data_IF_476323602659
#
_entry.id   IF_476323602659
#
_cell.length_a   1.000
_cell.length_b   1.000
_cell.length_c   1.000
_cell.angle_alpha   90.00
_cell.angle_beta   90.00
_cell.angle_gamma   90.00
#
_symmetry.space_group_name_H-M   'P 1'
#
loop_
_entity.id
_entity.type
_entity.pdbx_description
1 polymer ?
#
# COMPACT_ATOMS: atom_id res chain seq x y z
N UNK A 1 -15.93 -4.19 22.93
CA UNK A 1 -14.85 -5.39 22.16
C UNK A 1 -13.42 -4.96 21.51
N UNK A 2 -12.50 -6.00 21.83
CA UNK A 2 -11.26 -5.36 20.88
C UNK A 2 -11.33 -5.23 19.41
N UNK A 3 -11.22 -4.39 18.61
CA UNK A 3 -10.81 -3.75 17.84
C UNK A 3 -10.26 -4.89 16.51
N UNK A 4 -10.45 -5.26 15.44
CA UNK A 4 -10.47 -6.25 14.65
C UNK A 4 -9.61 -5.91 12.99
N UNK A 5 -8.72 -5.86 12.90
CA UNK A 5 -7.90 -5.23 11.80
C UNK A 5 -7.85 -6.40 10.84
N UNK A 6 -7.31 -6.36 9.55
CA UNK A 6 -6.44 -6.65 8.15
C UNK A 6 -5.15 -6.21 8.01
N UNK A 7 -5.01 -6.67 7.52
CA UNK A 7 -3.25 -5.97 7.60
C UNK A 7 -2.86 -7.27 6.55
N UNK A 8 -2.59 -6.79 5.14
CA UNK A 8 -1.69 -7.48 3.82
C UNK A 8 -0.27 -6.69 4.14
N UNK A 9 0.38 -8.01 3.97
CA UNK A 9 1.72 -7.51 3.66
C UNK A 9 2.46 -8.00 4.96
N UNK A 10 1.91 -8.72 6.17
CA UNK A 10 2.40 -8.40 7.80
C UNK A 10 2.94 -9.68 8.00
N UNK A 11 3.88 -10.13 7.27
CA UNK A 11 4.99 -10.87 7.34
C UNK A 11 6.52 -10.55 6.93
N UNK A 12 6.21 -9.25 6.65
CA UNK A 12 7.50 -8.58 6.85
C UNK A 12 7.42 -6.76 6.44
N UNK A 13 8.58 -6.10 6.70
CA UNK A 13 8.42 -4.60 6.41
C UNK A 13 7.46 -3.54 7.54
N UNK A 14 6.62 -2.86 6.71
CA UNK A 14 5.72 -1.85 7.25
C UNK A 14 4.55 -2.77 7.74
N UNK A 15 4.13 -3.71 7.13
CA UNK A 15 3.19 -4.51 7.94
C UNK A 15 3.65 -4.79 8.60
N UNK A 16 4.76 -6.20 8.59
CA UNK A 16 4.64 -6.58 9.97
C UNK A 16 5.24 -5.33 11.04
N UNK A 17 5.52 -4.60 10.77
CA UNK A 17 5.99 -3.63 12.20
C UNK A 17 4.35 -3.10 12.67
N UNK A 18 3.75 -2.53 11.50
CA UNK A 18 1.57 -2.41 12.40
C UNK A 18 1.37 -3.51 12.80
N UNK A 19 1.56 -4.89 12.17
CA UNK A 19 1.04 -5.96 13.21
C UNK A 19 1.17 -6.18 14.22
N UNK A 20 2.64 -5.69 14.45
CA UNK A 20 3.12 -6.21 16.04
C UNK A 20 2.57 -4.92 16.99
N UNK A 21 2.66 -3.88 16.43
CA UNK A 21 2.25 -2.53 17.27
C UNK A 21 0.58 -2.75 17.45
N UNK A 22 0.08 -3.21 16.13
CA UNK A 22 -1.62 -3.15 17.02
C UNK A 22 -1.62 -4.11 18.24
N UNK A 23 -0.98 -5.55 17.72
CA UNK A 23 -1.83 -6.65 19.33
C UNK A 23 -0.33 -6.37 20.36
N UNK A 24 0.64 -5.41 20.24
CA UNK A 24 1.18 -4.60 21.60
C UNK A 24 -0.17 -4.03 22.00
N UNK A 25 -0.62 -3.35 21.61
CA UNK A 25 -1.88 -2.09 21.49
C UNK A 25 -3.22 -3.41 22.29
N UNK A 26 -3.04 -4.10 22.21
CA UNK A 26 -4.53 -5.14 22.34
C UNK A 26 -4.92 -5.53 21.54
N UNK A 27 -4.77 -5.27 20.30
CA UNK A 27 -5.83 -4.66 19.31
C UNK A 27 -5.87 -6.35 18.38
N UNK A 28 -7.15 -7.12 18.00
CA UNK A 28 -6.63 -8.54 17.30
C UNK A 28 -6.49 -7.87 15.28
N UNK A 29 -5.48 -8.72 15.11
CA UNK A 29 -5.21 -8.40 13.85
C UNK A 29 -4.73 -10.10 13.07
N UNK A 30 -5.37 -10.44 12.33
CA UNK A 30 -5.72 -10.92 11.36
C UNK A 30 -4.25 -10.89 9.93
N UNK A 31 -3.01 -11.00 10.00
CA UNK A 31 -2.35 -10.97 9.39
C UNK A 31 -2.83 -11.32 7.52
N UNK A 32 -2.32 -11.21 6.36
CA UNK A 32 -2.22 -11.74 5.47
C UNK A 32 -1.06 -11.59 4.61
N UNK A 33 -0.66 -12.73 3.80
CA UNK A 33 0.65 -12.64 3.16
C UNK A 33 0.83 -13.72 2.38
N UNK A 34 1.93 -14.22 1.34
CA UNK A 34 2.04 -15.02 0.73
C UNK A 34 2.80 -16.58 2.05
N UNK A 35 3.56 -16.09 3.17
CA UNK A 35 3.21 -17.08 3.97
C UNK A 35 3.64 -16.45 5.32
N UNK A 36 3.51 -17.69 6.45
CA UNK A 36 3.66 -17.05 7.68
C UNK A 36 2.99 -16.19 8.17
N UNK A 37 1.46 -16.60 7.68
CA UNK A 37 0.52 -15.43 8.83
C UNK A 37 -0.82 -16.02 8.71
N UNK A 38 -1.69 -15.74 9.10
CA UNK A 38 -3.22 -16.23 9.94
C UNK A 38 -3.57 -16.66 8.33
N UNK A 39 -3.40 -15.47 7.36
CA UNK A 39 -4.38 -16.07 6.00
C UNK A 39 -2.98 -16.20 5.17
N UNK A 40 -2.69 -16.90 4.08
CA UNK A 40 -1.66 -17.05 3.55
C UNK A 40 -2.17 -17.15 1.70
N UNK A 41 -2.23 -16.14 1.04
CA UNK A 41 -2.34 -16.14 -0.40
C UNK A 41 -2.16 -15.42 -1.07
N UNK A 42 -1.67 -15.85 -2.74
CA UNK A 42 -1.13 -15.11 -3.70
C UNK A 42 -1.73 -13.68 -3.89
N UNK A 43 -1.78 -12.54 -3.75
CA UNK A 43 -2.88 -11.76 -4.42
C UNK A 43 -2.32 -11.47 -5.48
N UNK A 44 -1.47 -11.62 -6.33
CA UNK A 44 -1.34 -11.09 -7.97
C UNK A 44 -2.48 -11.98 -8.64
N UNK A 45 -2.57 -13.21 -8.31
CA UNK A 45 -3.87 -13.76 -8.81
C UNK A 45 -5.28 -13.68 -8.30
N UNK A 46 -6.20 -14.02 -9.49
CA UNK A 46 -7.78 -14.47 -8.77
C UNK A 46 -8.07 -14.93 -7.71
N UNK A 47 -7.62 -16.32 -7.84
CA UNK A 47 -8.10 -17.18 -7.43
C UNK A 47 -7.42 -17.00 -5.64
N UNK A 48 -6.22 -16.04 -5.46
CA UNK A 48 -5.99 -15.53 -3.91
C UNK A 48 -6.57 -14.29 -3.55
N UNK A 49 -7.08 -13.52 -4.42
CA UNK A 49 -7.74 -12.47 -3.91
C UNK A 49 -9.69 -12.97 -3.53
N UNK A 50 -10.01 -13.72 -4.19
CA UNK A 50 -10.89 -14.43 -4.22
C UNK A 50 -10.77 -15.56 -2.23
N UNK A 51 -10.09 -16.13 -2.54
CA UNK A 51 -9.46 -16.90 -1.06
C UNK A 51 -9.48 -16.12 0.13
N UNK A 52 -8.63 -14.70 0.27
CA UNK A 52 -8.93 -14.05 0.84
C UNK A 52 -9.70 -13.33 1.52
N UNK A 53 -10.75 -13.26 0.47
CA UNK A 53 -12.02 -12.89 1.01
C UNK A 53 -13.02 -13.89 2.07
N UNK A 54 -12.47 -15.04 1.48
CA UNK A 54 -13.73 -16.09 2.15
C UNK A 54 -12.57 -16.70 3.46
N UNK A 55 -11.17 -16.46 3.41
CA UNK A 55 -10.83 -16.69 4.46
C UNK A 55 -10.71 -15.75 6.19
N UNK A 56 -10.84 -14.58 5.68
CA UNK A 56 -10.50 -13.15 6.40
C UNK A 56 -12.05 -13.42 6.45
N UNK A 57 -13.23 -13.78 6.40
CA UNK A 57 -14.72 -13.70 6.70
C UNK A 57 -14.85 -14.77 7.48
N UNK A 58 -14.19 -15.72 7.27
CA UNK A 58 -14.63 -17.52 8.35
C UNK A 58 -13.54 -16.70 9.79
N UNK A 59 -12.42 -16.63 9.96
CA UNK A 59 -11.69 -15.78 10.59
C UNK A 59 -11.91 -14.66 11.34
N UNK A 60 -12.66 -13.86 10.92
CA UNK A 60 -12.98 -12.52 11.41
C UNK A 60 -14.33 -12.63 11.97
N UNK A 61 -15.21 -13.94 11.85
CA UNK A 61 -16.86 -13.84 12.32
C UNK A 61 -17.74 -12.94 11.56
N UNK A 62 -17.09 -12.70 9.93
CA UNK A 62 -17.93 -11.76 9.06
C UNK A 62 -17.90 -9.86 9.85
N UNK A 63 -16.86 -9.54 10.59
CA UNK A 63 -16.92 -8.26 10.87
C UNK A 63 -15.16 -7.88 11.51
N UNK A 64 -14.76 -7.14 10.70
CA UNK A 64 -13.87 -6.07 11.04
C UNK A 64 -13.55 -4.74 11.05
N UNK A 65 -12.61 -4.13 11.60
CA UNK A 65 -12.94 -2.72 12.60
C UNK A 65 -12.03 -1.66 11.32
N UNK A 66 -10.69 -2.14 10.55
CA UNK A 66 -10.00 -1.63 10.02
C UNK A 66 -9.46 -2.55 9.14
N UNK A 67 -9.10 -2.52 7.84
CA UNK A 67 -8.40 -2.66 6.49
C UNK A 67 -7.15 -1.85 6.12
N UNK A 68 -6.09 -2.27 6.35
CA UNK A 68 -4.85 -1.95 5.72
C UNK A 68 -3.69 -2.75 4.85
N UNK A 69 -4.23 -2.12 3.81
CA UNK A 69 -3.32 -3.13 2.39
C UNK A 69 -2.20 -2.24 2.51
N UNK A 70 -0.99 -3.47 3.00
CA UNK A 70 0.71 -2.87 2.84
C UNK A 70 1.30 -3.97 1.70
N UNK A 71 0.86 -5.14 1.13
CA UNK A 71 1.07 -5.78 0.51
C UNK A 71 1.50 -5.30 -0.58
N UNK A 72 3.34 -5.09 -1.17
CA UNK A 72 3.62 -4.64 -2.32
C UNK A 72 4.85 -5.40 -2.88
N UNK A 73 5.30 -4.66 -4.41
CA UNK A 73 6.63 -5.42 -4.76
C UNK A 73 7.43 -4.10 -5.62
N UNK A 74 8.30 -4.06 -5.31
CA UNK A 74 9.10 -2.99 -6.29
C UNK A 74 9.98 -3.86 -7.28
N UNK A 75 10.06 -4.71 -7.97
CA UNK A 75 10.55 -5.19 -8.88
C UNK A 75 10.36 -4.76 -10.20
N UNK A 76 10.53 -4.78 -11.15
CA UNK A 76 10.51 -4.60 -12.63
C UNK A 76 9.55 -5.84 -13.47
N UNK A 77 8.73 -6.39 -12.86
CA UNK A 77 7.83 -7.47 -12.90
C UNK A 77 6.39 -7.09 -12.98
N UNK A 78 5.81 -8.24 -13.81
CA UNK A 78 4.38 -7.62 -14.50
C UNK A 78 3.64 -7.86 -12.87
N UNK A 79 3.81 -9.28 -12.11
CA UNK A 79 3.44 -9.20 -11.09
C UNK A 79 3.75 -7.70 -9.88
N UNK A 80 4.16 -6.73 -10.23
CA UNK A 80 4.02 -5.88 -9.02
C UNK A 80 2.87 -5.31 -9.55
N UNK A 81 2.46 -4.83 -10.84
CA UNK A 81 1.33 -4.64 -10.91
C UNK A 81 0.17 -5.18 -10.44
N UNK A 82 -0.02 -6.44 -10.36
CA UNK A 82 -0.91 -8.00 -9.71
C UNK A 82 -0.90 -7.58 -8.63
N UNK A 83 -0.10 -7.22 -7.52
CA UNK A 83 -0.46 -7.09 -6.30
C UNK A 83 -0.11 -5.82 -5.90
N UNK A 84 0.55 -4.36 -6.76
CA UNK A 84 0.24 -3.05 -5.56
C UNK A 84 -1.03 -2.53 -6.63
N UNK A 85 -1.60 -2.96 -7.49
CA UNK A 85 -2.94 -2.49 -7.67
C UNK A 85 -3.98 -3.30 -7.67
N UNK A 86 -3.88 -4.33 -8.47
CA UNK A 86 -5.16 -5.29 -8.67
C UNK A 86 -5.36 -5.87 -7.18
N UNK A 87 -4.30 -6.33 -6.28
CA UNK A 87 -4.57 -7.16 -5.01
C UNK A 87 -4.83 -6.24 -3.87
N UNK A 88 -4.28 -4.90 -3.97
CA UNK A 88 -4.60 -3.75 -3.04
C UNK A 88 -6.17 -3.56 -3.22
N UNK A 89 -6.23 -2.87 -4.57
CA UNK A 89 -7.90 -3.57 -4.82
C UNK A 89 -9.15 -3.79 -4.26
N UNK A 90 -8.77 -5.24 -4.85
CA UNK A 90 -9.52 -6.63 -4.15
C UNK A 90 -9.11 -6.88 -2.56
N UNK A 91 -8.25 -6.17 -2.02
CA UNK A 91 -7.92 -6.21 -0.38
C UNK A 91 -9.23 -5.39 0.09
N UNK A 92 -8.89 -4.23 -0.14
CA UNK A 92 -10.14 -2.85 0.12
C UNK A 92 -11.61 -3.37 -0.13
N UNK A 93 -11.72 -3.54 -1.33
CA UNK A 93 -13.02 -3.74 -1.71
C UNK A 93 -13.54 -4.86 -1.10
N UNK A 94 -13.24 -5.90 -1.83
CA UNK A 94 -13.33 -7.35 -1.47
C UNK A 94 -13.74 -7.62 0.03
N UNK A 95 -13.27 -6.64 1.16
CA UNK A 95 -13.12 -6.60 2.22
C UNK A 95 -14.25 -5.60 2.70
N UNK A 96 -14.30 -5.03 2.40
CA UNK A 96 -15.21 -3.57 2.46
C UNK A 96 -16.46 -3.87 3.38
N UNK A 97 -17.33 -5.07 3.11
CA UNK A 97 -18.25 -5.52 3.46
C UNK A 97 -18.71 -5.50 4.51
N UNK A 98 -17.45 -6.38 5.22
CA UNK A 98 -17.02 -7.07 6.81
C UNK A 98 -16.77 -5.92 7.69
N UNK A 99 -16.39 -4.18 7.39
CA UNK A 99 -16.78 -3.26 8.03
C UNK A 99 -18.03 -2.77 8.32
N UNK A 100 -19.19 -2.93 7.40
CA UNK A 100 -20.76 -2.78 7.84
C UNK A 100 -21.14 -2.67 9.81
N UNK A 101 -20.40 -3.70 10.01
CA UNK A 101 -20.86 -4.11 11.57
C UNK A 101 -19.60 -3.44 12.92
N UNK A 102 -19.01 -2.52 12.24
CA UNK A 102 -18.28 -1.94 13.10
C UNK A 102 -18.68 -0.58 13.35
N UNK A 103 -18.37 0.27 14.72
CA UNK A 103 -19.32 1.74 15.01
C UNK A 103 -18.20 2.54 14.37
N UNK A 104 -16.79 2.08 14.10
CA UNK A 104 -15.70 3.06 13.32
C UNK A 104 -15.32 2.07 12.60
N UNK A 105 -15.98 1.98 11.24
CA UNK A 105 -14.76 1.10 10.27
C UNK A 105 -13.93 2.23 9.85
N UNK A 106 -12.59 2.03 9.37
CA UNK A 106 -12.14 2.80 8.48
C UNK A 106 -10.66 1.67 7.68
N UNK A 107 -10.25 2.41 6.45
CA UNK A 107 -9.53 1.75 5.48
C UNK A 107 -8.30 2.56 5.31
N UNK A 108 -7.16 1.86 4.75
CA UNK A 108 -5.71 2.72 4.75
C UNK A 108 -5.26 1.80 3.67
N UNK A 109 -4.32 1.90 2.72
CA UNK A 109 -3.66 1.60 2.19
C UNK A 109 -1.52 1.89 2.00
N UNK A 110 -0.61 1.57 1.17
CA UNK A 110 0.50 2.24 1.08
C UNK A 110 0.45 2.23 -0.24
N UNK A 111 0.90 3.48 -0.22
CA UNK A 111 1.48 4.19 -1.93
C UNK A 111 3.10 4.31 -1.83
N UNK A 112 3.05 5.44 -2.23
CA UNK A 112 5.13 5.87 -2.31
C UNK A 112 5.05 7.10 -2.67
N UNK A 113 6.47 7.30 -1.93
CA UNK A 113 6.80 9.08 -2.93
C UNK A 113 7.32 8.44 -4.79
N UNK A 114 7.27 7.40 -4.79
CA UNK A 114 7.43 7.25 -6.38
C UNK A 114 6.41 7.14 -7.17
N UNK A 115 4.92 7.56 -6.40
CA UNK A 115 3.73 8.05 -6.87
C UNK A 115 4.23 9.29 -7.41
N UNK A 116 4.99 10.15 -6.70
CA UNK A 116 5.37 11.14 -8.25
C UNK A 116 5.99 11.60 -9.33
N UNK A 117 6.89 10.15 -9.49
CA UNK A 117 7.64 10.04 -10.21
C UNK A 117 7.20 10.06 -12.04
N UNK A 118 7.64 10.29 -13.33
CA UNK A 118 7.30 9.75 -14.30
C UNK A 118 6.70 8.48 -14.38
N UNK A 119 5.08 8.37 -14.82
CA UNK A 119 4.26 7.10 -15.21
C UNK A 119 4.86 6.79 -16.51
N UNK A 120 4.20 5.31 -16.90
CA UNK A 120 4.33 4.92 -18.24
C UNK A 120 2.91 4.92 -18.67
N UNK A 121 2.47 5.78 -19.79
CA UNK A 121 0.67 6.26 -20.41
C UNK A 121 0.27 5.80 -20.52
N UNK A 122 0.51 4.77 -21.28
CA UNK A 122 -0.20 3.28 -21.63
C UNK A 122 -0.74 1.89 -20.31
N UNK A 123 0.34 2.01 -19.73
CA UNK A 123 0.16 1.04 -18.97
C UNK A 123 -0.87 1.91 -17.70
N UNK A 124 -0.48 3.11 -17.49
CA UNK A 124 -1.30 3.98 -16.52
C UNK A 124 -3.08 3.96 -16.83
N UNK A 125 -2.87 4.34 -18.13
CA UNK A 125 -4.38 4.55 -18.44
C UNK A 125 -5.45 3.06 -18.36
N UNK A 126 -4.94 2.06 -18.46
CA UNK A 126 -5.06 0.35 -18.61
C UNK A 126 -5.41 0.14 -17.00
N UNK A 127 -4.55 0.26 -16.15
CA UNK A 127 -4.76 0.39 -14.60
C UNK A 127 -6.42 1.46 -14.17
N UNK A 128 -5.84 2.45 -14.26
CA UNK A 128 -7.14 3.11 -14.10
C UNK A 128 -8.35 3.12 -15.09
N UNK A 129 -8.69 1.89 -15.99
CA UNK A 129 -9.94 1.81 -16.66
C UNK A 129 -10.04 0.21 -15.81
N UNK A 130 -8.71 -0.48 -14.73
CA UNK A 130 -9.20 -1.70 -14.38
C UNK A 130 -9.06 -3.01 -15.49
N UNK A 131 -8.55 -2.68 -16.41
CA UNK A 131 -8.23 -3.97 -17.38
C UNK A 131 -7.01 -4.40 -17.22
N UNK A 132 -7.13 -5.59 -16.24
CA UNK A 132 -6.24 -6.24 -15.33
C UNK A 132 -4.96 -6.92 -16.77
N UNK A 133 -6.16 -7.86 -17.97
CA UNK A 133 -5.07 -8.22 -18.74
C UNK A 133 -4.56 -7.42 -19.28
N UNK A 134 -5.08 -6.11 -20.07
CA UNK A 134 -4.21 -5.07 -20.69
C UNK A 134 -2.85 -4.43 -19.87
N UNK A 135 -3.26 -4.57 -18.71
CA UNK A 135 -2.15 -3.67 -17.78
C UNK A 135 -1.06 -4.88 -17.22
N UNK A 136 -1.16 -6.09 -17.25
CA UNK A 136 0.07 -7.29 -17.32
C UNK A 136 0.63 -7.64 -18.68
N UNK A 137 -0.02 -7.41 -19.97
CA UNK A 137 0.68 -7.32 -20.98
C UNK A 137 1.60 -6.13 -20.92
N UNK A 138 0.87 -5.01 -21.02
CA UNK A 138 1.85 -3.85 -20.92
C UNK A 138 2.90 -4.28 -19.96
N UNK A 139 3.03 -4.24 -18.81
CA UNK A 139 3.95 -4.59 -18.10
C UNK A 139 4.79 -5.66 -18.36
N UNK A 140 4.48 -6.33 -18.87
CA UNK A 140 5.24 -7.59 -19.44
C UNK A 140 5.87 -6.50 -20.47
N UNK A 141 5.54 -6.19 -21.45
CA UNK A 141 6.15 -5.01 -22.45
C UNK A 141 7.29 -4.42 -21.95
N UNK A 142 6.70 -3.87 -20.63
CA UNK A 142 8.03 -2.89 -20.47
C UNK A 142 9.25 -3.76 -19.56
N UNK A 143 8.96 -5.02 -19.01
CA UNK A 143 10.14 -5.98 -18.24
C UNK A 143 10.92 -6.47 -19.13
N UNK A 144 10.27 -6.66 -20.81
CA UNK A 144 11.22 -7.16 -21.40
C UNK A 144 12.02 -5.92 -22.82
N UNK A 145 11.43 -4.73 -21.94
CA UNK A 145 12.34 -3.54 -23.11
C UNK A 145 13.42 -4.03 -22.90
N UNK A 146 14.73 -3.23 -24.07
CA UNK A 146 16.11 -3.44 -23.50
C UNK A 146 16.00 -1.79 -22.49
N UNK A 147 17.22 -1.98 -22.01
CA UNK A 147 17.89 -1.29 -20.77
C UNK A 147 17.52 0.22 -20.67
N UNK A 148 17.47 0.82 -21.75
CA UNK A 148 16.80 2.30 -22.03
C UNK A 148 15.74 2.87 -21.03
N UNK A 149 14.85 2.03 -20.90
CA UNK A 149 13.41 2.13 -19.95
C UNK A 149 13.81 2.06 -18.81
N UNK A 150 13.13 3.10 -18.20
CA UNK A 150 13.53 3.65 -16.59
C UNK A 150 12.89 2.42 -16.06
N UNK A 151 13.71 1.41 -15.12
CA UNK A 151 13.64 0.53 -13.95
C UNK A 151 12.46 0.28 -13.50
N UNK A 152 11.91 1.51 -13.00
CA UNK A 152 11.23 1.62 -12.17
C UNK A 152 9.38 2.27 -12.67
N UNK A 153 9.76 2.55 -13.66
CA UNK A 153 8.25 2.77 -14.78
C UNK A 153 7.05 1.86 -14.73
N UNK A 154 7.24 0.26 -14.04
CA UNK A 154 5.72 -0.58 -13.60
C UNK A 154 5.29 -0.23 -12.10
N UNK A 155 6.67 0.09 -10.99
CA UNK A 155 6.34 0.43 -9.67
C UNK A 155 6.00 1.89 -9.79
N UNK A 156 6.44 2.62 -10.19
CA UNK A 156 6.07 4.19 -10.20
C UNK A 156 4.80 4.54 -10.92
N UNK A 157 4.42 4.03 -12.02
CA UNK A 157 2.85 3.68 -12.51
C UNK A 157 2.06 2.97 -11.38
N UNK A 158 2.20 1.94 -10.74
CA UNK A 158 1.69 1.11 -9.81
C UNK A 158 0.96 2.00 -8.62
N UNK A 159 2.13 3.11 -8.34
CA UNK A 159 2.12 3.57 -6.97
C UNK A 159 1.46 5.04 -7.57
N UNK A 160 1.27 5.83 -8.25
CA UNK A 160 0.67 7.14 -9.05
C UNK A 160 -1.34 6.24 -9.22
N UNK A 161 -1.03 5.17 -10.17
CA UNK A 161 -2.36 4.66 -10.11
C UNK A 161 -3.27 4.39 -9.00
N UNK A 162 -2.68 3.47 -7.78
CA UNK A 162 -3.48 3.52 -6.77
C UNK A 162 -3.50 4.82 -5.74
N UNK A 163 -2.83 5.68 -5.64
CA UNK A 163 -3.23 6.71 -5.17
C UNK A 163 -3.93 7.75 -5.86
N UNK A 164 -4.37 7.93 -7.36
CA UNK A 164 -5.49 8.47 -7.73
C UNK A 164 -6.77 7.42 -7.68
N UNK A 165 -6.39 6.27 -7.64
CA UNK A 165 -7.84 5.23 -7.18
C UNK A 165 -8.59 5.74 -5.59
N UNK A 166 -7.83 6.09 -4.43
CA UNK A 166 -7.78 6.54 -3.37
C UNK A 166 -9.17 7.63 -3.09
N UNK A 167 -7.90 8.63 -4.06
CA UNK A 167 -8.81 10.16 -4.60
C UNK A 167 -10.09 10.28 -5.24
N UNK A 168 -10.13 9.31 -5.95
CA UNK A 168 -11.53 8.93 -6.82
C UNK A 168 -12.32 8.61 -5.35
N UNK A 169 -12.11 7.16 -4.84
CA UNK A 169 -12.88 6.16 -4.77
C UNK A 169 -13.39 7.06 -2.89
N UNK A 170 -12.75 7.29 -2.53
CA UNK A 170 -12.82 7.67 -0.80
C UNK A 170 -13.75 9.17 -0.95
N UNK A 171 -14.50 9.69 -1.39
CA UNK A 171 -15.62 10.68 -1.27
C UNK A 171 -17.02 9.66 -1.75
N UNK A 172 -16.85 8.57 -2.31
CA UNK A 172 -17.99 8.06 -2.56
C UNK A 172 -19.16 7.68 -1.36
N UNK A 173 -20.06 6.94 -2.41
CA UNK A 173 -21.24 6.80 -1.12
C UNK A 173 -20.77 5.22 -0.70
N UNK A 174 -20.14 4.81 -1.33
CA UNK A 174 -19.13 3.35 -0.70
C UNK A 174 -18.76 3.64 -0.18
N UNK A 175 -17.43 4.62 0.61
CA UNK A 175 -16.64 4.57 1.46
C UNK A 175 -16.89 5.62 2.28
N UNK A 176 -17.12 6.74 2.23
CA UNK A 176 -17.49 8.22 2.93
C UNK A 176 -18.64 8.45 3.38
N UNK A 177 -19.87 8.22 2.13
CA UNK A 177 -21.03 7.62 2.78
C UNK A 177 -21.53 6.48 3.49
N UNK A 178 -20.42 5.70 3.20
CA UNK A 178 -20.68 4.12 3.95
C UNK A 178 -19.83 5.05 5.62
N UNK A 179 -19.33 5.68 5.80
CA UNK A 179 -18.71 6.54 7.27
C UNK A 179 -17.30 5.83 7.32
N UNK A 180 -16.61 5.10 5.96
CA UNK A 180 -15.54 4.58 6.29
C UNK A 180 -14.55 6.06 5.36
N UNK A 181 -13.59 6.50 6.45
CA UNK A 181 -12.79 7.23 5.87
C UNK A 181 -11.70 6.05 5.31
N UNK A 182 -11.11 6.38 3.87
CA UNK A 182 -10.11 5.78 3.14
C UNK A 182 -8.88 6.64 2.90
N UNK A 183 -7.86 6.55 3.20
CA UNK A 183 -6.28 7.23 2.97
C UNK A 183 -5.29 6.27 2.39
N UNK A 184 -4.22 6.73 2.25
CA UNK A 184 -2.92 6.10 1.75
C UNK A 184 -2.28 6.85 2.70
N UNK A 185 -1.09 5.79 3.12
CA UNK A 185 0.55 6.62 3.22
C UNK A 185 1.28 6.52 2.25
N UNK A 186 2.31 7.82 1.96
CA UNK A 186 3.04 7.54 0.84
C UNK A 186 4.89 7.47 1.24
N UNK A 187 5.32 6.43 1.48
CA UNK A 187 6.78 6.59 2.41
C UNK A 187 7.60 7.27 1.22
N UNK A 188 8.59 7.68 1.23
CA UNK A 188 9.87 7.55 1.41
C UNK A 188 10.97 6.45 1.36
N UNK A 189 12.29 6.58 1.41
CA UNK A 189 12.78 5.10 1.80
C UNK A 189 12.80 4.82 3.40
N UNK A 190 12.35 3.20 3.10
CA UNK A 190 11.73 2.72 4.58
C UNK A 190 12.76 1.57 4.59
N UNK A 191 13.66 1.47 5.50
CA UNK A 191 14.50 0.25 5.83
C UNK A 191 13.78 -0.88 5.89
N UNK A 192 13.43 -1.95 5.22
CA UNK A 192 12.77 -2.92 5.18
C UNK A 192 13.49 -4.00 3.96
N UNK A 193 13.23 -5.36 3.94
CA UNK A 193 13.52 -6.34 3.21
C UNK A 193 13.64 -5.92 1.33
N UNK A 194 12.49 -5.40 1.39
CA UNK A 194 12.59 -4.38 0.00
C UNK A 194 13.74 -3.40 -0.13
N UNK A 195 14.29 -2.83 0.72
CA UNK A 195 15.26 -1.94 0.40
C UNK A 195 16.90 -2.63 0.96
N UNK A 196 16.82 -3.71 1.45
CA UNK A 196 17.94 -4.04 2.07
C UNK A 196 19.25 -3.91 1.70
N UNK A 197 18.83 -5.13 0.46
CA UNK A 197 20.34 -4.82 -0.97
C UNK A 197 20.72 -3.52 -1.38
N UNK A 198 19.64 -2.87 -1.76
CA UNK A 198 20.37 -1.26 -1.76
C UNK A 198 20.86 -0.50 -0.73
N UNK A 199 20.56 -0.87 0.42
CA UNK A 199 20.90 -0.08 1.77
C UNK A 199 22.43 -0.45 2.10
N UNK A 200 23.04 -1.97 1.11
CA UNK A 200 23.83 -2.56 2.23
C UNK A 200 25.32 -1.73 1.46
N UNK A 201 24.94 -0.99 0.10
CA UNK A 201 26.42 -0.56 -0.59
C UNK A 201 26.22 0.98 -0.07
N UNK A 202 27.23 1.52 0.05
CA UNK A 202 27.67 2.90 -0.42
C UNK A 202 26.69 3.78 -1.69
N UNK A 203 26.88 3.22 -2.90
CA UNK A 203 26.24 3.61 -4.20
C UNK A 203 24.85 3.86 -3.81
N UNK A 204 24.20 2.70 -3.86
CA UNK A 204 22.59 2.04 -3.25
C UNK A 204 22.26 3.49 -2.05
N UNK A 205 22.85 3.73 -1.12
CA UNK A 205 22.53 4.32 0.01
C UNK A 205 22.98 6.19 -0.85
N UNK A 206 23.90 6.37 -1.39
CA UNK A 206 23.86 7.74 -1.90
C UNK A 206 22.68 7.63 -3.52
N UNK A 207 23.02 6.99 -4.25
CA UNK A 207 21.51 6.45 -5.49
C UNK A 207 20.03 7.03 -4.65
N UNK A 208 19.90 6.16 -3.46
CA UNK A 208 18.50 6.35 -2.63
C UNK A 208 18.28 8.14 -2.11
N UNK A 209 19.39 8.15 -1.98
CA UNK A 209 19.59 9.84 -1.13
C UNK A 209 19.23 10.90 -1.82
N UNK A 210 19.89 10.77 -3.36
CA UNK A 210 19.49 11.01 -4.14
C UNK A 210 17.97 11.99 -4.93
N UNK A 211 17.52 10.79 -5.09
CA UNK A 211 16.60 10.04 -5.55
C UNK A 211 14.82 10.33 -4.27
N UNK A 212 15.36 10.19 -2.99
CA UNK A 212 14.35 10.76 -1.98
C UNK A 212 15.31 11.11 -0.92
N UNK A 213 15.35 12.48 -0.90
CA UNK A 213 16.22 13.23 -0.21
C UNK A 213 15.40 13.21 1.10
N UNK A 214 16.11 12.70 2.42
CA UNK A 214 15.25 12.73 3.89
C UNK A 214 16.31 13.08 4.49
N UNK A 215 15.83 14.64 4.79
CA UNK A 215 16.99 15.15 6.05
C UNK A 215 16.42 15.45 7.15
N UNK A 216 15.19 14.24 7.40
CA UNK A 216 14.86 13.86 9.19
C UNK A 216 15.20 12.76 8.60
N UNK A 217 16.21 12.39 9.80
CA UNK A 217 16.30 10.56 10.13
C UNK A 217 17.34 9.90 9.07
N UNK A 218 17.90 10.53 8.41
CA UNK A 218 18.94 10.12 7.17
C UNK A 218 18.38 9.41 6.30
N UNK A 219 18.88 8.47 5.34
CA UNK A 219 18.50 8.05 3.96
C UNK A 219 17.79 6.42 4.06
N UNK A 220 17.06 6.52 5.26
CA UNK A 220 15.97 5.32 5.89
C UNK A 220 15.27 5.55 6.90
N UNK A 221 13.63 5.83 6.72
CA UNK A 221 13.59 5.62 8.30
C UNK A 221 13.22 4.29 8.87
N UNK A 222 13.09 3.69 9.65
CA UNK A 222 12.12 2.65 10.15
C UNK A 222 11.02 2.40 10.22
N UNK A 223 10.28 1.77 9.46
CA UNK A 223 9.09 0.43 9.29
C UNK A 223 8.19 0.51 10.09
N UNK A 224 8.39 1.43 11.39
CA UNK A 224 7.52 1.37 12.76
C UNK A 224 7.15 3.01 12.34
N UNK A 225 7.91 3.96 11.51
CA UNK A 225 7.32 5.27 11.13
C UNK A 225 5.91 5.39 10.29
N UNK A 226 6.09 4.33 9.23
CA UNK A 226 4.72 4.58 8.20
C UNK A 226 3.95 3.64 8.92
N UNK A 227 4.21 2.69 9.89
CA UNK A 227 3.34 1.58 10.54
C UNK A 227 2.29 2.66 11.77
N UNK A 228 2.80 3.42 12.49
CA UNK A 228 2.28 4.39 13.33
C UNK A 228 1.33 5.73 12.83
N UNK A 229 2.00 5.84 11.55
CA UNK A 229 0.98 6.86 11.02
C UNK A 229 -0.49 5.76 10.22
N UNK A 230 -0.30 4.53 10.10
CA UNK A 230 -1.00 4.09 9.39
C UNK A 230 -1.94 3.24 10.57
N UNK A 231 -1.69 3.20 11.69
CA UNK A 231 -2.22 3.22 13.06
C UNK A 231 -3.15 4.28 13.02
N UNK A 232 -2.36 5.49 13.35
CA UNK A 232 -3.55 6.50 13.69
C UNK A 232 -4.52 6.45 12.54
N UNK A 233 -4.27 6.48 11.00
CA UNK A 233 -5.37 6.87 10.37
C UNK A 233 -6.50 5.63 10.30
N UNK A 234 -6.36 4.19 10.78
CA UNK A 234 -6.94 3.15 10.98
C UNK A 234 -7.56 3.37 11.83
N UNK A 235 -7.43 4.10 13.21
CA UNK A 235 -7.99 4.10 14.39
C UNK A 235 -8.89 5.02 14.65
N UNK A 236 -10.18 4.74 15.83
CA UNK A 236 -11.26 5.64 16.06
C UNK A 236 -10.93 7.23 16.29
N UNK A 237 -9.62 7.53 16.83
CA UNK A 237 -8.97 9.08 16.27
C UNK A 237 -9.07 9.39 14.76
N UNK A 238 -8.90 8.73 14.31
CA UNK A 238 -9.49 9.45 12.72
C UNK A 238 -11.19 9.61 12.58
N UNK A 239 -11.85 10.93 12.78
CA UNK A 239 -12.94 11.14 11.93
C UNK A 239 -13.31 11.74 11.46
N UNK A 240 -12.19 12.34 10.41
CA UNK A 240 -12.45 13.69 9.41
C UNK A 240 -11.42 13.21 8.69
N UNK A 241 -10.19 12.81 8.81
CA UNK A 241 -9.49 12.66 7.90
C UNK A 241 -10.02 11.63 6.33
N UNK A 242 -9.72 11.83 5.17
CA UNK A 242 -10.15 10.87 4.37
C UNK A 242 -9.68 11.31 2.79
N UNK A 243 -9.74 10.23 1.99
CA UNK A 243 -8.89 11.26 0.56
C UNK A 243 -7.47 11.63 0.40
N UNK A 244 -6.75 11.37 1.70
CA UNK A 244 -5.32 11.36 1.83
C UNK A 244 -4.48 11.02 1.30
N UNK A 245 -3.18 11.52 0.62
CA UNK A 245 -2.06 10.53 0.48
C UNK A 245 -1.49 11.78 1.65
N UNK A 246 -0.96 10.73 2.06
CA UNK A 246 0.14 11.56 3.01
C UNK A 246 1.49 11.03 3.34
N UNK A 247 2.48 11.78 2.40
CA UNK A 247 4.15 11.29 2.56
C UNK A 247 4.37 11.52 3.97
N UNK A 248 5.16 10.03 4.11
CA UNK A 248 5.92 10.16 5.24
C UNK A 248 7.30 9.50 4.65
N UNK A 249 8.19 10.75 4.32
CA UNK A 249 9.33 10.69 3.70
C UNK A 249 10.46 11.62 4.22
N UNK A 250 10.69 12.10 5.77
CA UNK A 250 11.64 12.94 5.85
C UNK A 250 11.82 13.99 5.23
N UNK A 251 10.84 14.44 4.36
CA UNK A 251 10.76 15.80 4.19
C UNK A 251 11.16 15.82 2.45
N UNK A 252 11.07 14.73 1.78
CA UNK A 252 11.49 14.61 0.16
C UNK A 252 10.96 15.21 -0.49
N UNK A 253 9.57 15.61 -0.22
CA UNK A 253 8.55 15.72 -1.13
C UNK A 253 8.56 17.03 -1.24
N UNK A 254 8.82 17.99 -0.23
CA UNK A 254 9.31 19.42 0.19
C UNK A 254 10.34 19.89 -0.61
N UNK A 255 11.41 19.07 -0.22
CA UNK A 255 12.30 19.26 -1.35
C UNK A 255 12.09 19.49 -2.84
N UNK A 256 11.52 18.63 -3.20
CA UNK A 256 11.41 18.08 -4.46
C UNK A 256 10.34 19.20 -5.41
N UNK A 257 9.37 19.17 -4.59
CA UNK A 257 7.90 19.98 -5.16
C UNK A 257 7.38 21.07 -3.93
N UNK A 258 8.44 22.06 -3.56
CA UNK A 258 8.47 23.26 -2.54
C UNK A 258 7.42 24.05 -3.01
N UNK A 259 7.27 24.44 -4.46
CA UNK A 259 5.81 25.09 -4.71
C UNK A 259 4.39 24.61 -4.59
N UNK A 260 4.53 23.10 -4.19
CA UNK A 260 3.18 22.39 -4.92
C UNK A 260 2.47 22.08 -3.00
N UNK A 261 1.30 22.43 -3.24
CA UNK A 261 0.43 22.01 -1.88
C UNK A 261 -0.65 21.06 -2.11
#
# INVERSE_FOLDING_TARGET
>A
MTRKYVVSGAASGIGKALAEQLRAEGKTVIGVDLRDTDVNVDLTTAEGRTDLVAKVTELSGRTIDAIVAVAGLAAPIPATVGVNYFGTIATLEGLRPLLAGSDAPRAALVASLAALEPTDPPLHAALLSGDEAKSLELATAIADAPTDTPSNAIYNTSKNAIALWVRKNAPTDDWAGAGIPLNAVAPGVIATPMTAAILETEEGRAAMAAGAPSPLNGPAAPAAAPAALLAWLTSEQNTHVTGQIIYIDGGADTIRRPDSI
#
